data_IF_394711032514
#
_entry.id   IF_394711032514
#
_cell.length_a   1.000
_cell.length_b   1.000
_cell.length_c   1.000
_cell.angle_alpha   90.00
_cell.angle_beta   90.00
_cell.angle_gamma   90.00
#
_symmetry.space_group_name_H-M   'P 1'
#
loop_
_entity.id
_entity.type
_entity.pdbx_description
1 polymer ?
#
# COMPACT_ATOMS: atom_id res chain seq x y z
N UNK A 1 -33.76 26.72 -16.95
CA UNK A 1 -33.42 26.41 -15.75
C UNK A 1 -32.76 25.32 -15.17
N UNK A 2 -31.79 24.51 -15.53
CA UNK A 2 -31.28 24.07 -15.08
C UNK A 2 -29.52 23.78 -14.56
N UNK A 3 -28.99 24.35 -14.07
CA UNK A 3 -28.05 24.64 -13.92
C UNK A 3 -27.57 23.24 -12.28
N UNK A 4 -27.19 22.76 -12.34
CA UNK A 4 -26.90 21.58 -11.26
C UNK A 4 -25.32 20.96 -11.25
N UNK A 5 -24.70 21.49 -10.73
CA UNK A 5 -23.75 21.33 -9.54
C UNK A 5 -22.31 20.94 -10.37
N UNK A 6 -21.53 22.07 -10.23
CA UNK A 6 -20.57 22.10 -9.82
C UNK A 6 -19.77 20.96 -8.79
N UNK A 7 -19.64 19.77 -9.09
CA UNK A 7 -18.70 18.76 -8.10
C UNK A 7 -17.40 19.43 -8.18
N UNK A 8 -17.67 19.82 -6.59
CA UNK A 8 -16.31 20.48 -6.01
C UNK A 8 -15.05 19.23 -6.21
N UNK A 9 -14.35 18.67 -7.09
CA UNK A 9 -13.68 18.06 -7.14
C UNK A 9 -12.01 18.31 -6.57
N UNK A 10 -12.04 17.56 -5.31
CA UNK A 10 -10.67 17.60 -4.79
C UNK A 10 -9.57 16.98 -5.57
N UNK A 11 -8.36 17.84 -5.72
CA UNK A 11 -7.36 16.75 -6.06
C UNK A 11 -7.14 16.09 -5.77
N UNK A 12 -6.88 14.54 -5.89
CA UNK A 12 -6.39 13.19 -4.91
C UNK A 12 -5.62 13.01 -4.24
N UNK A 13 -4.88 13.68 -4.14
CA UNK A 13 -4.11 14.09 -2.90
C UNK A 13 -4.03 14.85 -1.92
N UNK A 14 -5.21 16.24 -1.95
CA UNK A 14 -5.79 16.52 -0.92
C UNK A 14 -6.81 15.64 -0.18
N UNK A 15 -7.92 14.90 -1.50
CA UNK A 15 -9.24 13.71 -0.63
C UNK A 15 -8.18 12.83 0.34
N UNK A 16 -6.71 12.44 0.28
CA UNK A 16 -6.36 11.42 1.13
C UNK A 16 -5.62 12.01 2.37
N UNK A 17 -5.54 13.17 2.17
CA UNK A 17 -4.98 14.11 3.48
C UNK A 17 -6.13 14.30 4.10
N UNK A 18 -7.12 14.46 3.73
CA UNK A 18 -8.49 14.83 4.54
C UNK A 18 -8.91 13.32 5.07
N UNK A 19 -8.99 12.61 4.32
CA UNK A 19 -9.30 11.29 4.69
C UNK A 19 -8.27 10.81 5.53
N UNK A 20 -6.74 10.95 5.46
CA UNK A 20 -6.10 10.69 7.03
C UNK A 20 -6.69 11.20 7.94
N UNK A 21 -7.05 12.66 8.11
CA UNK A 21 -7.11 13.01 9.30
C UNK A 21 -8.45 12.46 9.88
N UNK A 22 -9.41 12.33 8.87
CA UNK A 22 -10.61 11.45 9.71
C UNK A 22 -10.20 10.61 10.19
N UNK A 23 -9.28 9.22 9.08
CA UNK A 23 -9.16 8.30 9.96
C UNK A 23 -8.07 8.28 11.37
N UNK A 24 -7.38 9.43 11.75
CA UNK A 24 -6.40 9.65 13.07
C UNK A 24 -7.85 10.48 13.61
N UNK A 25 -8.89 11.31 13.52
CA UNK A 25 -9.82 11.74 14.65
C UNK A 25 -10.55 10.29 14.92
N UNK A 26 -11.07 9.26 14.13
CA UNK A 26 -11.48 8.66 14.45
C UNK A 26 -10.71 7.48 15.62
N UNK A 27 -9.39 7.29 15.31
CA UNK A 27 -8.52 6.02 16.01
C UNK A 27 -8.17 6.71 16.95
N UNK A 28 -8.10 8.45 17.48
CA UNK A 28 -8.24 8.97 18.62
C UNK A 28 -9.29 8.99 19.58
N UNK A 29 -10.43 8.74 18.60
CA UNK A 29 -12.03 8.60 18.96
C UNK A 29 -12.02 7.15 19.75
N UNK A 30 -10.89 6.52 19.40
CA UNK A 30 -11.09 5.38 19.93
C UNK A 30 -11.50 4.00 19.15
N UNK A 31 -12.26 4.32 17.96
CA UNK A 31 -12.39 3.13 17.05
C UNK A 31 -10.81 2.84 16.61
N UNK A 32 -10.63 1.74 16.87
CA UNK A 32 -9.65 0.99 16.02
C UNK A 32 -9.92 -0.03 15.14
N UNK A 33 -8.68 -0.69 14.41
CA UNK A 33 -9.21 -1.32 13.31
C UNK A 33 -9.67 -2.65 14.04
N UNK A 34 -10.33 -3.51 13.89
CA UNK A 34 -10.26 -4.70 14.66
C UNK A 34 -9.05 -5.47 13.96
N UNK A 35 -8.61 -5.95 14.67
CA UNK A 35 -7.38 -7.44 14.17
C UNK A 35 -7.87 -8.62 14.28
N UNK A 36 -7.94 -9.46 13.19
CA UNK A 36 -8.39 -10.99 12.65
C UNK A 36 -7.30 -11.61 13.45
N UNK A 37 -7.46 -12.51 14.00
CA UNK A 37 -5.95 -13.76 14.12
C UNK A 37 -5.69 -14.59 12.97
N UNK A 38 -4.80 -14.42 12.41
CA UNK A 38 -4.29 -15.63 11.04
C UNK A 38 -3.64 -16.66 11.71
N UNK A 39 -3.12 -16.69 12.73
CA UNK A 39 -2.11 -17.95 12.80
C UNK A 39 -2.62 -19.02 13.76
N UNK A 40 -1.83 -19.71 12.80
CA UNK A 40 -2.20 -21.30 12.60
C UNK A 40 -0.71 -22.05 12.13
N UNK A 41 -1.17 -23.75 12.93
CA UNK A 41 0.19 -24.85 12.80
C UNK A 41 -0.22 -25.88 11.81
N UNK A 42 -1.81 -25.80 12.34
CA UNK A 42 -2.12 -27.61 11.71
C UNK A 42 -3.50 -27.23 11.57
N UNK A 43 -3.68 -27.92 10.47
CA UNK A 43 -5.33 -27.86 9.36
C UNK A 43 -6.03 -27.77 10.55
N UNK A 44 -6.58 -28.53 11.53
CA UNK A 44 -7.42 -28.17 12.52
C UNK A 44 -7.32 -27.22 13.73
N UNK A 45 -6.53 -26.45 13.58
CA UNK A 45 -6.22 -24.75 14.14
C UNK A 45 -6.90 -23.56 12.94
N UNK A 46 -7.07 -23.89 11.81
CA UNK A 46 -7.85 -23.44 10.59
C UNK A 46 -9.04 -23.08 10.53
N UNK A 47 -9.78 -24.79 11.12
CA UNK A 47 -11.42 -24.64 11.56
C UNK A 47 -11.66 -23.76 13.46
N UNK A 48 -10.64 -24.22 13.98
CA UNK A 48 -10.64 -24.04 15.42
C UNK A 48 -10.55 -22.10 16.00
N UNK A 49 -9.46 -21.71 15.35
CA UNK A 49 -8.86 -20.71 15.51
C UNK A 49 -9.09 -19.37 14.83
N UNK A 50 -9.13 -20.21 13.31
CA UNK A 50 -9.02 -18.88 11.86
C UNK A 50 -10.79 -18.68 11.44
N UNK A 51 -11.53 -19.85 11.21
CA UNK A 51 -12.95 -19.90 11.04
C UNK A 51 -14.08 -19.96 12.15
N UNK A 52 -13.12 -19.54 13.74
CA UNK A 52 -14.47 -19.47 14.31
C UNK A 52 -15.60 -18.18 13.89
N UNK A 53 -16.66 -18.79 14.76
CA UNK A 53 -17.50 -17.09 14.36
C UNK A 53 -17.39 -15.87 14.58
N UNK A 54 -16.09 -15.75 16.23
CA UNK A 54 -16.13 -14.95 16.61
C UNK A 54 -14.85 -14.35 15.72
N UNK A 55 -14.13 -14.58 15.23
CA UNK A 55 -13.14 -14.25 14.12
C UNK A 55 -13.33 -14.16 12.71
N UNK A 56 -14.58 -14.69 12.23
CA UNK A 56 -15.36 -14.16 10.98
C UNK A 56 -16.16 -13.38 11.06
N UNK A 57 -16.60 -12.86 12.59
CA UNK A 57 -17.37 -11.58 12.89
C UNK A 57 -16.12 -10.59 12.89
N UNK A 58 -15.23 -10.55 13.36
CA UNK A 58 -13.82 -9.43 13.46
C UNK A 58 -13.26 -9.52 11.70
N UNK A 59 -13.18 -10.21 10.77
CA UNK A 59 -13.15 -9.82 9.66
C UNK A 59 -14.03 -9.04 9.19
N UNK A 60 -15.69 -9.55 9.34
CA UNK A 60 -16.54 -8.44 8.59
C UNK A 60 -16.56 -7.56 8.93
N UNK A 61 -16.27 -7.07 10.38
CA UNK A 61 -15.98 -5.73 10.83
C UNK A 61 -14.60 -5.48 10.48
N UNK A 62 -14.10 -5.62 10.38
CA UNK A 62 -12.47 -4.84 9.40
C UNK A 62 -13.19 -4.82 7.87
N UNK A 63 -13.76 -5.49 7.35
CA UNK A 63 -14.02 -5.24 5.58
C UNK A 63 -15.04 -4.21 5.92
N UNK A 64 -16.04 -3.73 6.94
CA UNK A 64 -16.65 -2.61 6.74
C UNK A 64 -16.51 -1.69 7.40
N UNK A 65 -14.90 -1.27 8.06
CA UNK A 65 -13.96 -0.53 8.41
C UNK A 65 -13.28 -0.07 6.70
N UNK A 66 -12.62 -1.00 6.69
CA UNK A 66 -11.67 -0.93 5.21
C UNK A 66 -12.97 -0.17 4.03
N UNK A 67 -14.13 -0.39 3.78
CA UNK A 67 -15.07 -0.79 2.84
C UNK A 67 -15.61 1.46 3.17
N UNK A 68 -16.17 1.20 4.11
CA UNK A 68 -16.35 2.58 4.82
C UNK A 68 -15.52 3.81 4.47
N UNK A 69 -13.71 4.10 4.64
CA UNK A 69 -13.50 4.53 4.66
C UNK A 69 -12.77 4.57 2.56
N UNK A 70 -12.79 3.88 2.32
CA UNK A 70 -12.64 3.73 0.71
C UNK A 70 -14.13 4.17 0.56
N UNK A 71 -15.09 4.14 0.58
CA UNK A 71 -16.38 4.95 0.07
C UNK A 71 -16.16 6.24 0.03
N UNK A 72 -15.49 6.75 1.33
CA UNK A 72 -15.61 8.38 1.70
C UNK A 72 -14.56 8.71 1.00
N UNK A 73 -13.47 8.14 0.44
CA UNK A 73 -12.00 8.79 -0.57
C UNK A 73 -12.92 8.55 -1.83
N UNK A 74 -13.54 7.53 -2.10
CA UNK A 74 -14.36 8.00 -3.59
C UNK A 74 -15.48 8.38 -3.84
N UNK A 75 -15.71 8.80 -2.75
CA UNK A 75 -17.01 10.15 -2.68
C UNK A 75 -16.21 11.26 -2.96
N UNK A 76 -14.92 11.37 -2.67
CA UNK A 76 -14.55 12.83 -2.29
C UNK A 76 -13.20 12.57 -3.25
N UNK A 77 -12.94 11.89 -4.07
CA UNK A 77 -12.03 11.60 -5.30
C UNK A 77 -12.98 11.77 -6.73
N UNK A 78 -14.37 11.63 -6.40
CA UNK A 78 -15.40 11.56 -7.85
C UNK A 78 -14.90 10.48 -8.62
N UNK A 79 -14.62 9.52 -8.00
CA UNK A 79 -14.28 8.16 -9.03
C UNK A 79 -15.61 7.15 -9.04
N UNK A 80 -15.81 6.32 -10.15
CA UNK A 80 -17.22 6.05 -10.10
C UNK A 80 -17.03 4.48 -8.73
N UNK A 81 -18.19 5.10 -8.02
CA UNK A 81 -18.50 4.29 -6.87
C UNK A 81 -18.32 2.63 -7.33
N UNK A 82 -19.48 2.40 -7.98
CA UNK A 82 -19.81 0.87 -8.42
C UNK A 82 -18.61 0.16 -9.21
N UNK A 83 -17.50 0.94 -9.52
CA UNK A 83 -16.39 -0.23 -9.58
C UNK A 83 -15.77 -0.44 -8.52
N UNK A 84 -15.25 0.68 -7.58
CA UNK A 84 -14.89 0.30 -6.58
C UNK A 84 -15.70 -0.48 -5.50
N UNK A 85 -16.57 -0.69 -5.48
CA UNK A 85 -17.78 -1.29 -4.56
C UNK A 85 -17.10 -2.87 -4.83
N UNK A 86 -17.06 -3.20 -6.52
CA UNK A 86 -17.12 -4.34 -6.75
C UNK A 86 -15.34 -5.10 -6.52
N UNK A 87 -14.29 -4.05 -6.50
CA UNK A 87 -12.77 -4.43 -6.94
C UNK A 87 -12.48 -4.64 -5.30
N UNK A 88 -13.00 -3.92 -4.60
CA UNK A 88 -12.80 -4.00 -3.05
C UNK A 88 -12.93 -5.57 -3.03
N UNK A 89 -14.07 -5.99 -2.72
CA UNK A 89 -14.25 -7.50 -2.20
C UNK A 89 -13.46 -8.86 -2.57
N UNK A 90 -13.40 -8.77 -3.75
CA UNK A 90 -11.85 -9.24 -4.40
C UNK A 90 -10.66 -9.09 -3.88
N UNK A 91 -10.09 -7.84 -3.73
CA UNK A 91 -8.89 -7.35 -3.35
C UNK A 91 -8.78 -7.99 -1.64
N UNK A 92 -10.16 -7.36 -0.90
CA UNK A 92 -10.18 -7.99 0.34
C UNK A 92 -9.83 -9.45 0.36
N UNK A 93 -10.48 -10.62 -0.33
CA UNK A 93 -10.63 -11.99 -0.10
C UNK A 93 -9.63 -12.42 -0.53
N UNK A 94 -8.60 -11.99 -1.72
CA UNK A 94 -7.38 -12.43 -1.78
C UNK A 94 -6.30 -11.90 -0.75
N UNK A 95 -6.24 -10.77 -0.76
CA UNK A 95 -5.42 -10.10 1.01
C UNK A 95 -5.61 -11.34 2.41
N UNK A 96 -7.22 -11.55 2.35
CA UNK A 96 -7.16 -12.69 3.43
C UNK A 96 -6.27 -14.01 3.28
N UNK A 97 -6.45 -14.21 1.98
CA UNK A 97 -6.17 -16.02 1.48
C UNK A 97 -4.59 -15.47 1.67
N UNK A 98 -4.03 -14.43 1.56
CA UNK A 98 -2.27 -14.03 1.39
C UNK A 98 -2.25 -14.32 2.86
N UNK A 99 -2.68 -13.87 3.83
CA UNK A 99 -2.48 -13.30 5.42
C UNK A 99 -2.98 -14.55 5.97
N UNK A 100 -3.39 -15.57 5.69
CA UNK A 100 -4.17 -17.16 6.24
C UNK A 100 -2.57 -17.50 5.89
N UNK A 101 -2.45 -17.57 4.20
CA UNK A 101 -1.32 -18.38 4.07
C UNK A 101 0.05 -18.28 4.64
N UNK A 102 0.66 -16.63 4.59
CA UNK A 102 1.75 -16.40 5.64
C UNK A 102 1.81 -16.74 6.85
N UNK A 103 0.54 -16.84 7.67
CA UNK A 103 0.24 -17.29 8.82
C UNK A 103 0.80 -18.48 9.50
N UNK A 104 0.68 -19.31 8.53
CA UNK A 104 1.23 -20.82 8.93
C UNK A 104 2.58 -20.89 9.14
N UNK A 105 2.82 -21.32 10.60
CA UNK A 105 3.93 -21.64 11.40
C UNK A 105 5.41 -22.45 10.37
N UNK A 106 4.96 -23.08 9.32
CA UNK A 106 5.89 -23.39 8.52
C UNK A 106 6.45 -22.84 7.22
N UNK A 107 5.33 -21.88 7.06
CA UNK A 107 5.44 -20.91 6.05
C UNK A 107 6.01 -19.52 6.46
N UNK A 108 5.82 -19.37 8.10
CA UNK A 108 6.45 -18.18 9.09
C UNK A 108 8.28 -18.37 9.23
N UNK A 109 8.43 -19.90 9.11
CA UNK A 109 10.01 -20.46 9.48
C UNK A 109 10.77 -19.67 8.16
N UNK A 110 9.72 -19.82 7.06
CA UNK A 110 10.89 -19.35 6.10
C UNK A 110 10.74 -17.75 5.60
N UNK A 111 10.41 -16.78 6.28
CA UNK A 111 10.06 -15.29 6.40
C UNK A 111 9.79 -14.96 5.62
N UNK A 112 8.25 -16.08 4.76
CA UNK A 112 7.79 -15.65 3.38
C UNK A 112 6.55 -14.77 4.16
N UNK A 113 6.40 -13.77 3.86
CA UNK A 113 5.82 -12.49 4.18
C UNK A 113 4.28 -12.62 3.46
N UNK A 114 2.68 -11.89 4.11
CA UNK A 114 1.89 -11.86 2.89
C UNK A 114 1.71 -11.18 1.70
N UNK A 115 2.97 -10.42 1.43
CA UNK A 115 2.92 -9.46 0.59
C UNK A 115 3.56 -10.40 -0.56
N UNK A 116 4.28 -11.32 -0.16
CA UNK A 116 4.81 -12.55 -1.32
C UNK A 116 3.88 -13.03 -1.93
N UNK A 117 2.78 -13.62 -0.92
CA UNK A 117 1.74 -14.65 -1.60
C UNK A 117 0.58 -13.26 -2.49
N UNK A 118 0.63 -12.19 -1.81
CA UNK A 118 -0.22 -11.29 -2.67
C UNK A 118 0.24 -10.77 -4.04
N UNK A 119 1.56 -10.95 -3.84
CA UNK A 119 2.23 -10.82 -5.44
C UNK A 119 1.96 -11.93 -6.64
N UNK A 120 2.34 -13.50 -5.70
CA UNK A 120 1.75 -14.54 -6.51
C UNK A 120 0.75 -15.08 -6.85
N UNK A 121 -0.03 -14.21 -6.13
CA UNK A 121 -1.90 -14.44 -6.86
C UNK A 121 -1.79 -13.37 -7.57
N UNK A 122 -1.60 -12.37 -7.65
CA UNK A 122 -2.04 -11.07 -8.44
C UNK A 122 -1.43 -11.15 -9.79
N UNK A 123 -0.23 -12.51 -10.03
CA UNK A 123 0.40 -12.68 -11.05
C UNK A 123 0.11 -13.92 -11.90
N UNK A 124 -0.47 -14.79 -10.65
CA UNK A 124 -1.25 -16.07 -11.43
C UNK A 124 -2.65 -15.28 -11.72
N UNK A 125 -3.35 -14.57 -11.00
CA UNK A 125 -4.93 -13.79 -11.74
C UNK A 125 -4.52 -13.39 -12.43
N UNK A 126 -3.64 -12.38 -13.11
CA UNK A 126 -3.43 -11.79 -14.19
C UNK A 126 -3.19 -12.47 -15.59
N UNK A 127 -1.83 -13.32 -15.25
CA UNK A 127 -1.55 -14.19 -16.11
C UNK A 127 -2.93 -15.33 -16.52
N UNK A 128 -3.26 -15.90 -15.73
CA UNK A 128 -4.03 -17.45 -16.06
C UNK A 128 -5.80 -16.73 -16.60
N UNK A 129 -5.73 -15.54 -15.92
CA UNK A 129 -7.91 -14.82 -16.30
C UNK A 129 -7.28 -13.75 -17.06
N UNK A 130 -8.50 -13.88 -18.16
CA UNK A 130 -8.87 -12.46 -18.72
C UNK A 130 -9.49 -11.71 -18.48
N UNK A 131 -8.49 -11.00 -17.17
CA UNK A 131 -9.43 -9.95 -16.36
C UNK A 131 -10.20 -9.33 -17.82
N UNK A 132 -11.78 -8.62 -17.50
CA UNK A 132 -12.23 -8.07 -18.02
C UNK A 132 -11.81 -6.62 -18.07
N UNK A 133 -11.70 -5.79 -19.55
CA UNK A 133 -11.28 -4.33 -19.53
C UNK A 133 -11.65 -3.41 -17.94
N UNK A 134 -13.07 -3.38 -18.38
CA UNK A 134 -13.87 -2.58 -17.03
C UNK A 134 -13.21 -2.72 -15.14
N UNK A 135 -12.70 -4.18 -15.21
CA UNK A 135 -12.02 -4.73 -13.47
C UNK A 135 -10.43 -3.95 -13.95
N UNK A 136 -9.43 -3.88 -15.07
CA UNK A 136 -8.31 -3.79 -15.25
C UNK A 136 -8.44 -2.24 -15.23
N UNK A 137 -9.40 -1.30 -15.47
CA UNK A 137 -9.30 -0.25 -15.76
C UNK A 137 -9.45 0.64 -14.43
N UNK A 138 -10.21 -0.15 -13.45
CA UNK A 138 -10.79 0.66 -12.37
C UNK A 138 -10.01 -0.16 -11.15
N UNK A 139 -8.71 -0.90 -11.51
CA UNK A 139 -7.52 -1.09 -11.10
C UNK A 139 -6.70 -0.22 -11.10
N UNK A 140 -7.02 1.60 -10.03
CA UNK A 140 -6.04 2.38 -9.92
C UNK A 140 -5.03 1.46 -8.84
N UNK A 141 -3.91 0.78 -9.17
CA UNK A 141 -3.19 0.77 -8.47
C UNK A 141 -2.55 2.50 -7.28
N UNK A 142 -2.29 3.45 -8.13
CA UNK A 142 -2.08 4.55 -7.10
C UNK A 142 -2.99 4.86 -6.29
N UNK A 143 -4.40 4.73 -6.23
CA UNK A 143 -5.88 4.76 -5.37
C UNK A 143 -5.23 3.98 -4.06
N UNK A 144 -5.32 2.83 -4.79
CA UNK A 144 -5.54 1.50 -3.37
C UNK A 144 -4.18 1.63 -3.05
N UNK A 145 -2.86 2.06 -3.48
CA UNK A 145 -1.91 2.46 -2.43
C UNK A 145 -1.61 3.90 -1.88
N UNK A 146 -2.50 4.64 -2.27
CA UNK A 146 -2.75 5.90 -1.62
C UNK A 146 -3.81 5.77 -0.22
N UNK A 147 -4.84 4.70 -0.39
CA UNK A 147 -6.16 4.37 0.96
C UNK A 147 -5.20 3.48 1.37
N UNK A 148 -3.84 2.52 1.16
CA UNK A 148 -3.54 1.23 2.07
C UNK A 148 -2.47 2.45 3.06
N UNK A 149 -1.44 3.40 2.34
CA UNK A 149 -0.46 4.29 2.67
C UNK A 149 -1.18 5.15 4.04
N UNK A 150 -2.29 5.54 3.82
CA UNK A 150 -3.55 6.31 4.49
C UNK A 150 -3.85 5.22 5.85
N UNK A 151 -4.44 4.27 5.97
CA UNK A 151 -4.13 2.64 6.45
C UNK A 151 -3.46 2.73 7.29
N UNK A 152 -2.52 2.12 6.90
CA UNK A 152 -1.25 1.72 7.67
C UNK A 152 -0.85 3.14 8.24
N UNK A 153 -0.45 4.50 8.16
CA UNK A 153 0.07 5.21 8.38
C UNK A 153 -0.55 5.94 9.54
N UNK A 154 -1.85 6.05 9.35
CA UNK A 154 -2.96 6.63 10.67
C UNK A 154 -2.83 5.39 11.48
N UNK A 155 -2.99 4.37 11.56
CA UNK A 155 -3.12 3.11 12.77
C UNK A 155 -1.99 2.48 13.17
N UNK A 156 -0.42 2.19 12.24
CA UNK A 156 0.75 1.37 12.69
C UNK A 156 1.18 2.66 12.78
N UNK A 157 1.79 3.43 11.90
CA UNK A 157 2.81 4.36 12.27
C UNK A 157 2.99 5.17 12.57
N UNK A 158 1.53 5.80 13.46
CA UNK A 158 1.23 6.90 14.18
C UNK A 158 1.57 6.09 15.19
N UNK A 159 0.86 4.59 16.11
CA UNK A 159 1.14 4.24 17.31
C UNK A 159 2.68 4.02 17.52
N UNK A 160 3.38 3.44 16.10
CA UNK A 160 4.95 3.21 16.45
C UNK A 160 5.70 4.15 16.58
N UNK A 161 5.49 5.71 16.03
CA UNK A 161 6.29 6.71 16.14
C UNK A 161 5.83 7.42 17.51
N UNK A 162 4.49 7.04 17.72
CA UNK A 162 4.09 7.49 20.04
C UNK A 162 4.92 7.27 20.24
N UNK A 163 5.16 5.51 20.40
CA UNK A 163 5.68 4.49 21.10
C UNK A 163 7.33 5.13 20.89
N UNK A 164 7.84 5.31 19.70
CA UNK A 164 9.36 5.31 19.62
C UNK A 164 9.44 7.01 19.88
N UNK A 165 8.71 7.68 19.95
CA UNK A 165 8.75 9.49 20.23
C UNK A 165 9.58 10.28 19.37
N UNK A 166 10.37 10.83 19.76
CA UNK A 166 11.06 12.07 19.11
C UNK A 166 12.65 11.19 18.10
N UNK A 167 12.92 10.02 19.28
CA UNK A 167 14.27 9.28 18.49
C UNK A 167 13.75 8.51 17.75
N UNK A 168 12.68 8.16 17.23
CA UNK A 168 12.51 6.89 16.05
C UNK A 168 12.48 8.25 15.27
N UNK A 169 12.01 9.29 14.82
CA UNK A 169 11.59 9.89 13.59
C UNK A 169 13.02 10.61 13.08
N UNK A 170 13.84 11.12 14.49
CA UNK A 170 15.26 11.72 13.67
C UNK A 170 15.76 10.49 13.32
N UNK A 171 15.94 9.64 13.49
CA UNK A 171 16.49 8.21 13.38
C UNK A 171 16.00 7.72 12.19
N UNK A 172 15.16 7.75 11.82
CA UNK A 172 14.22 7.83 10.28
C UNK A 172 14.96 9.03 9.39
N UNK A 173 14.81 9.81 9.99
CA UNK A 173 15.40 11.17 8.83
C UNK A 173 16.15 11.19 8.86
N UNK A 174 17.73 10.94 9.53
CA UNK A 174 18.87 10.16 9.12
C UNK A 174 19.14 9.60 8.35
N UNK A 175 18.51 7.95 8.22
CA UNK A 175 18.40 6.86 7.49
C UNK A 175 18.13 7.75 6.16
N UNK A 176 17.18 7.98 6.10
CA UNK A 176 16.93 8.81 4.53
C UNK A 176 17.55 9.46 4.12
N UNK A 177 17.85 10.84 4.64
CA UNK A 177 19.12 11.27 4.07
C UNK A 177 20.52 10.77 3.79
N UNK A 178 20.79 10.32 4.80
CA UNK A 178 22.09 9.22 4.27
C UNK A 178 22.00 8.19 3.16
N UNK A 179 21.04 7.47 3.03
CA UNK A 179 21.17 6.97 1.90
C UNK A 179 21.01 7.50 0.75
N UNK A 180 19.62 8.47 0.71
CA UNK A 180 19.12 9.42 -0.71
C UNK A 180 20.67 10.45 -1.08
N UNK A 181 21.21 10.99 -0.15
CA UNK A 181 22.87 11.75 -0.92
C UNK A 181 23.83 10.77 -1.04
N UNK A 182 23.89 9.45 -0.69
CA UNK A 182 24.51 8.40 -0.93
C UNK A 182 24.09 7.63 -2.27
N UNK A 183 22.78 7.61 -2.72
CA UNK A 183 22.40 6.97 -4.00
C UNK A 183 22.25 7.87 -4.89
N UNK A 184 22.77 9.46 -4.38
CA UNK A 184 22.37 10.94 -5.96
C UNK A 184 24.19 11.11 -6.26
N UNK A 185 24.91 10.72 -4.87
CA UNK A 185 26.48 10.35 -5.25
C UNK A 185 26.88 9.57 -5.82
N UNK A 186 26.50 8.62 -5.97
CA UNK A 186 26.80 7.09 -7.10
C UNK A 186 26.16 7.87 -8.29
N UNK A 187 24.73 8.29 -7.94
CA UNK A 187 24.45 8.81 -9.90
C UNK A 187 24.99 9.42 -10.66
N UNK A 188 25.23 10.34 -9.63
CA UNK A 188 26.51 11.84 -10.37
C UNK A 188 27.78 10.93 -10.76
N UNK A 189 28.12 10.23 -10.05
CA UNK A 189 29.38 9.02 -10.80
C UNK A 189 29.21 8.46 -11.60
N UNK A 190 28.24 7.93 -11.98
CA UNK A 190 27.87 7.18 -13.22
C UNK A 190 27.16 8.10 -14.25
N UNK A 191 27.73 9.01 -14.04
CA UNK A 191 26.88 10.46 -15.26
C UNK A 191 25.55 10.74 -15.34
N UNK A 192 24.65 9.52 -14.37
CA UNK A 192 23.65 9.28 -14.87
C UNK A 192 22.51 11.17 -14.80
N UNK A 193 21.60 10.75 -15.66
CA UNK A 193 20.91 12.52 -15.85
C UNK A 193 20.26 13.18 -14.75
N UNK A 194 20.24 14.82 -14.47
CA UNK A 194 19.93 14.89 -13.00
C UNK A 194 18.68 14.49 -12.90
N UNK A 195 18.16 15.01 -13.48
CA UNK A 195 16.28 14.41 -13.37
C UNK A 195 15.99 12.93 -12.81
N UNK A 196 16.74 11.77 -13.33
CA UNK A 196 16.64 10.53 -12.72
C UNK A 196 17.92 10.05 -12.05
N UNK A 197 18.42 11.27 -11.74
CA UNK A 197 19.37 10.60 -10.14
C UNK A 197 18.40 11.36 -9.07
N UNK A 198 17.85 12.36 -9.37
CA UNK A 198 16.45 12.65 -8.14
C UNK A 198 15.82 11.68 -8.51
N UNK A 199 15.01 11.37 -9.12
CA UNK A 199 14.15 9.99 -8.85
C UNK A 199 14.35 9.15 -8.49
N UNK A 200 15.33 8.73 -8.97
CA UNK A 200 16.06 7.24 -8.35
C UNK A 200 16.60 7.02 -6.98
N UNK A 201 17.18 8.24 -6.87
CA UNK A 201 17.67 8.28 -5.45
C UNK A 201 16.21 8.73 -4.20
N UNK A 202 15.22 9.46 -4.63
CA UNK A 202 14.37 9.46 -4.03
C UNK A 202 13.55 7.67 -3.64
N UNK A 203 13.55 7.13 -4.69
CA UNK A 203 12.69 5.91 -4.98
C UNK A 203 13.14 5.06 -3.78
N UNK A 204 14.58 5.14 -3.51
CA UNK A 204 15.59 3.65 -3.21
C UNK A 204 15.35 4.26 -1.55
N UNK A 205 15.63 5.66 -1.39
CA UNK A 205 15.35 6.00 0.27
C UNK A 205 14.29 5.70 0.95
N UNK A 206 13.03 6.01 0.53
CA UNK A 206 11.55 5.84 0.89
C UNK A 206 10.91 4.92 0.37
N UNK A 207 10.23 4.79 -0.45
CA UNK A 207 8.96 3.78 -0.48
C UNK A 207 9.33 3.41 -2.08
N UNK A 208 9.81 3.94 -3.21
CA UNK A 208 10.33 3.17 -4.61
C UNK A 208 9.21 4.31 -5.61
N UNK A 209 8.51 3.97 -5.92
CA UNK A 209 7.44 4.42 -6.92
C UNK A 209 6.87 5.73 -6.83
N UNK A 210 6.13 5.38 -5.63
CA UNK A 210 5.36 7.03 -4.97
C UNK A 210 6.49 7.78 -4.46
N UNK A 211 8.20 7.83 -4.12
CA UNK A 211 8.83 9.07 -4.16
C UNK A 211 8.79 9.19 -5.48
N UNK A 212 9.38 8.30 -6.45
CA UNK A 212 9.75 8.94 -7.31
C UNK A 212 8.60 9.74 -8.56
N UNK A 213 7.84 9.46 -8.64
CA UNK A 213 6.36 10.18 -8.71
C UNK A 213 6.21 11.87 -8.32
N UNK A 214 6.08 11.16 -6.87
CA UNK A 214 6.33 13.02 -6.19
C UNK A 214 7.50 13.93 -6.36
N UNK A 215 8.50 13.01 -6.58
CA UNK A 215 9.69 13.89 -6.97
C UNK A 215 9.47 14.40 -8.50
N UNK A 216 8.94 13.74 -9.37
CA UNK A 216 8.78 13.81 -11.18
C UNK A 216 8.29 15.10 -11.17
N UNK A 217 6.84 15.40 -10.05
CA UNK A 217 6.41 16.41 -10.02
C UNK A 217 6.41 17.98 -9.44
N UNK A 218 7.43 17.71 -8.05
CA UNK A 218 9.05 18.52 -7.53
C UNK A 218 9.44 19.25 -8.66
N UNK A 219 10.46 18.27 -9.90
CA UNK A 219 11.09 18.80 -10.56
C UNK A 219 10.65 19.32 -11.77
N UNK A 220 9.56 18.28 -11.60
CA UNK A 220 8.82 18.70 -13.46
C UNK A 220 9.29 18.16 -14.84
N UNK A 221 9.85 16.97 -14.04
CA UNK A 221 10.54 15.80 -14.74
C UNK A 221 10.08 15.26 -15.97
N UNK A 222 10.65 14.68 -16.58
CA UNK A 222 10.06 13.97 -18.23
C UNK A 222 9.07 12.91 -18.02
N UNK A 223 7.96 13.19 -17.63
CA UNK A 223 6.97 11.44 -18.06
C UNK A 223 7.50 10.57 -18.04
N UNK A 224 8.31 10.45 -19.54
CA UNK A 224 9.43 9.06 -19.79
C UNK A 224 10.35 8.67 -19.13
N UNK A 225 11.10 9.60 -18.99
CA UNK A 225 12.14 8.94 -17.15
C UNK A 225 11.50 8.38 -16.09
N UNK A 226 10.31 9.58 -15.91
CA UNK A 226 9.76 8.86 -15.06
C UNK A 226 9.60 7.09 -14.93
N UNK A 227 8.69 7.32 -16.00
CA UNK A 227 8.03 5.77 -16.43
C UNK A 227 9.47 4.67 -16.76
N UNK A 228 10.36 5.07 -17.02
CA UNK A 228 11.89 4.19 -16.94
C UNK A 228 12.52 4.41 -15.02
N UNK A 229 12.56 5.45 -14.80
CA UNK A 229 12.55 4.62 -13.23
C UNK A 229 11.97 3.83 -12.67
N UNK A 230 10.56 4.00 -12.93
CA UNK A 230 9.52 3.12 -11.92
C UNK A 230 9.78 1.90 -12.38
N UNK A 231 9.97 1.37 -13.57
CA UNK A 231 10.62 0.14 -14.09
C UNK A 231 11.87 -0.18 -13.68
N UNK A 232 12.72 0.13 -13.80
CA UNK A 232 13.58 0.21 -13.23
C UNK A 232 13.63 -0.07 -11.61
N UNK A 233 13.04 0.54 -10.73
CA UNK A 233 12.70 0.36 -9.60
C UNK A 233 11.72 -1.38 -9.19
N UNK A 234 10.71 -1.21 -10.12
CA UNK A 234 10.43 -2.54 -9.86
C UNK A 234 10.81 -3.94 -10.56
N UNK A 235 11.46 -3.87 -11.38
CA UNK A 235 12.79 -4.85 -11.52
C UNK A 235 13.41 -5.25 -10.75
N UNK A 236 14.03 -4.62 -10.02
CA UNK A 236 14.94 -4.90 -8.63
C UNK A 236 13.97 -4.72 -6.95
N UNK A 237 13.09 -4.53 -6.89
CA UNK A 237 12.33 -4.85 -6.16
C UNK A 237 11.61 -6.32 -5.70
N UNK A 238 10.91 -6.36 -7.06
CA UNK A 238 10.41 -8.14 -7.07
C UNK A 238 11.57 -8.88 -6.58
N UNK A 239 12.55 -9.18 -7.30
CA UNK A 239 13.57 -10.37 -7.17
C UNK A 239 14.17 -9.84 -5.76
N UNK A 240 14.14 -8.67 -5.19
CA UNK A 240 14.59 -8.97 -3.84
C UNK A 240 13.68 -8.69 -2.59
N UNK A 241 12.43 -9.05 -3.11
CA UNK A 241 11.32 -9.02 -2.21
C UNK A 241 11.30 -10.70 -2.26
N UNK A 242 11.75 -11.21 -2.92
CA UNK A 242 11.75 -12.50 -3.40
C UNK A 242 12.82 -13.38 -2.73
N UNK A 243 13.92 -12.98 -2.65
CA UNK A 243 15.29 -13.59 -2.16
C UNK A 243 15.67 -13.30 -1.01
N UNK A 244 15.32 -11.89 -0.32
CA UNK A 244 15.65 -11.61 0.92
C UNK A 244 15.28 -12.31 1.91
N UNK A 245 13.97 -12.89 2.14
CA UNK A 245 13.36 -13.80 3.25
C UNK A 245 14.55 -14.70 3.11
N UNK A 246 14.80 -15.38 1.97
CA UNK A 246 15.52 -16.75 2.16
C UNK A 246 17.18 -16.67 2.52
N UNK A 247 17.57 -15.66 2.26
CA UNK A 247 18.92 -15.00 3.25
C UNK A 247 18.60 -14.61 4.95
N UNK A 248 17.78 -13.89 4.98
CA UNK A 248 17.19 -13.20 6.12
C UNK A 248 16.96 -14.55 7.00
#
# INVERSE_FOLDING_TARGET
>A
MSQIEKKFRLHEDWAVVIAGFIVIFLALGGVNAPVPQYNWSTSQDLSTKVLTPSNLKLLAWQFIFVLSISIVLVVITGKPMRSFLVILPVLYIVAILALILAANKSVKSFNLEAVIFSLVFGLIIGNLFKLPLWFRENLNGELFVKIGLVLLGTSVIFSDILKAGSLGLIQALIVVLSVWYFAYWVCKKLKVDDEIAMMISSAVSICGVSAAIATAGAIKGDPKKLSYVISMVLITAIPMMIFMPIIA
#
